data_IF_733703731512
#
_entry.id   IF_733703731512
#
_cell.length_a   1.000
_cell.length_b   1.000
_cell.length_c   1.000
_cell.angle_alpha   90.00
_cell.angle_beta   90.00
_cell.angle_gamma   90.00
#
_symmetry.space_group_name_H-M   'P 1'
#
loop_
_entity.id
_entity.type
_entity.pdbx_description
1 polymer ?
#
# COMPACT_ATOMS: atom_id res chain seq x y z
N UNK A 1 -9.02 57.35 12.79
CA UNK A 1 -9.56 56.67 12.79
C UNK A 1 -8.48 55.24 11.92
N UNK A 2 -7.55 54.63 13.01
CA UNK A 2 -6.91 54.12 12.03
C UNK A 2 -7.74 52.32 11.71
N UNK A 3 -7.29 52.12 10.45
CA UNK A 3 -8.31 50.78 10.11
C UNK A 3 -7.44 49.80 10.29
N UNK A 4 -8.14 48.73 10.73
CA UNK A 4 -7.19 47.63 11.16
C UNK A 4 -6.83 46.80 10.07
N UNK A 5 -5.42 46.73 9.86
CA UNK A 5 -4.91 45.58 9.03
C UNK A 5 -5.29 44.15 9.60
N UNK A 6 -5.89 43.53 8.34
CA UNK A 6 -6.23 42.12 8.73
C UNK A 6 -4.79 41.81 8.82
N UNK A 7 -5.15 40.60 10.02
CA UNK A 7 -3.49 39.52 10.02
C UNK A 7 -4.00 38.70 8.81
N UNK A 8 -2.14 38.68 8.33
CA UNK A 8 -2.23 38.15 7.41
C UNK A 8 -1.56 36.54 7.56
N UNK A 9 -1.27 36.28 9.16
CA UNK A 9 0.16 35.89 9.81
C UNK A 9 -0.71 34.32 9.70
N UNK A 10 -1.88 33.79 9.69
CA UNK A 10 -2.13 32.33 9.84
C UNK A 10 -0.92 31.11 9.12
N UNK A 11 -0.18 30.91 9.67
CA UNK A 11 0.88 29.59 9.25
C UNK A 11 -0.16 28.40 9.75
N UNK A 12 -0.80 27.68 8.73
CA UNK A 12 -1.44 26.44 8.95
C UNK A 12 -0.49 25.33 9.24
N UNK A 13 -0.48 24.89 10.62
CA UNK A 13 -0.36 23.61 10.75
C UNK A 13 -1.20 22.41 10.99
N UNK A 14 -1.12 21.29 9.66
CA UNK A 14 -2.41 20.58 9.98
C UNK A 14 -1.56 18.95 9.53
N UNK A 15 -1.39 18.26 10.93
CA UNK A 15 -1.22 16.79 10.55
C UNK A 15 -2.09 16.01 9.83
N UNK A 16 -1.75 16.24 8.39
CA UNK A 16 -1.26 15.52 7.08
C UNK A 16 -0.25 15.03 7.14
N UNK A 17 0.25 14.32 7.83
CA UNK A 17 1.92 13.84 7.88
C UNK A 17 2.17 12.67 6.67
N UNK A 18 1.26 12.78 6.27
CA UNK A 18 1.41 11.37 4.94
C UNK A 18 2.47 12.35 3.44
N UNK A 19 3.79 11.73 3.73
CA UNK A 19 4.85 12.51 3.12
C UNK A 19 4.83 11.11 1.90
N UNK A 20 5.47 11.72 0.51
CA UNK A 20 5.87 10.64 0.29
C UNK A 20 6.91 9.88 0.02
N UNK A 21 7.80 10.17 0.93
CA UNK A 21 8.66 9.66 1.13
C UNK A 21 8.31 7.95 2.39
N UNK A 22 7.08 7.97 2.92
CA UNK A 22 7.04 6.27 3.38
C UNK A 22 6.60 5.05 2.27
N UNK A 23 7.17 5.54 1.10
CA UNK A 23 7.35 4.55 0.15
C UNK A 23 8.68 4.18 0.00
N UNK A 24 9.32 3.50 0.95
CA UNK A 24 10.71 3.14 0.44
C UNK A 24 11.08 2.41 -0.81
N UNK A 25 12.67 2.74 -1.01
CA UNK A 25 13.24 0.94 -2.33
C UNK A 25 11.98 1.56 -3.43
N UNK A 26 13.04 1.06 -4.30
CA UNK A 26 12.81 1.72 -5.60
C UNK A 26 12.34 0.33 -6.84
N UNK A 27 11.54 -0.48 -6.31
CA UNK A 27 10.51 -1.48 -6.76
C UNK A 27 9.63 -1.11 -7.79
N UNK A 28 9.75 -1.67 -8.93
CA UNK A 28 8.58 -0.62 -9.89
C UNK A 28 7.41 -0.71 -9.08
N UNK A 29 6.90 -1.91 -8.67
CA UNK A 29 5.36 -1.83 -8.36
C UNK A 29 5.00 -0.83 -7.25
N UNK A 30 6.13 -0.58 -6.58
CA UNK A 30 5.60 0.74 -5.88
C UNK A 30 5.53 2.26 -6.28
N UNK A 31 5.66 1.72 -7.79
CA UNK A 31 5.12 3.62 -8.48
C UNK A 31 3.74 4.06 -7.97
N UNK A 32 2.99 2.83 -8.01
CA UNK A 32 1.80 3.13 -8.16
C UNK A 32 1.16 3.78 -6.42
N UNK A 33 1.60 3.23 -5.79
CA UNK A 33 1.74 3.89 -4.03
C UNK A 33 2.18 4.86 -3.94
N UNK A 34 3.61 5.38 -4.77
CA UNK A 34 4.50 6.24 -4.53
C UNK A 34 3.43 7.38 -5.29
N UNK A 35 2.77 7.51 -6.55
CA UNK A 35 1.79 8.28 -6.84
C UNK A 35 0.91 8.86 -6.28
N UNK A 36 0.20 7.43 -5.74
CA UNK A 36 -1.06 7.78 -4.37
C UNK A 36 -0.81 8.24 -3.44
N UNK A 37 0.36 8.49 -2.64
CA UNK A 37 0.76 9.53 -1.44
C UNK A 37 1.54 10.22 -2.03
N UNK A 38 1.72 10.81 -3.53
CA UNK A 38 1.73 12.14 -3.88
C UNK A 38 0.99 12.79 -4.27
N UNK A 39 -0.12 12.32 -4.89
CA UNK A 39 -1.02 13.11 -5.21
C UNK A 39 -2.14 13.41 -4.13
N UNK A 40 -2.08 12.74 -2.64
CA UNK A 40 -2.85 12.79 -1.59
C UNK A 40 -1.51 14.43 -0.78
N UNK A 41 -0.81 14.28 -0.85
CA UNK A 41 0.18 15.34 -0.41
C UNK A 41 -0.17 16.64 -0.68
N UNK A 42 -0.24 16.70 -2.07
CA UNK A 42 0.19 18.07 -3.35
C UNK A 42 -1.83 18.22 -3.34
N UNK A 43 -2.74 17.33 -3.24
CA UNK A 43 -3.81 17.81 -3.10
C UNK A 43 -4.25 18.42 -1.56
N UNK A 44 -3.41 17.81 -0.35
CA UNK A 44 -3.76 18.96 1.07
C UNK A 44 -3.10 19.88 0.75
N UNK A 45 -1.74 20.06 0.28
CA UNK A 45 -1.25 21.16 0.15
C UNK A 45 -1.83 22.32 -0.45
N UNK A 46 -2.28 21.91 -1.90
CA UNK A 46 -3.23 22.93 -2.42
C UNK A 46 -4.66 23.59 -1.58
N UNK A 47 -5.18 22.39 -0.93
CA UNK A 47 -6.02 23.08 -0.09
C UNK A 47 -5.45 24.28 0.89
N UNK A 48 -4.27 23.64 1.58
CA UNK A 48 -3.74 24.81 2.64
C UNK A 48 -3.43 26.06 1.79
N UNK A 49 -2.47 25.87 0.65
CA UNK A 49 -2.15 27.36 0.46
C UNK A 49 -3.38 28.08 -0.56
N UNK A 50 -4.59 27.52 -1.16
CA UNK A 50 -5.45 27.80 -1.00
C UNK A 50 -6.33 29.13 -0.28
N UNK A 51 -6.08 27.78 1.09
CA UNK A 51 -7.11 28.91 2.08
C UNK A 51 -6.57 30.04 2.73
N UNK A 52 -5.03 29.98 2.39
CA UNK A 52 -4.09 30.71 3.31
C UNK A 52 -4.34 32.36 2.28
N UNK A 53 -4.75 32.11 0.60
CA UNK A 53 -4.96 33.47 -0.44
C UNK A 53 -6.26 33.78 -0.41
N UNK A 54 -7.52 33.20 -0.73
CA UNK A 54 -8.61 33.45 -0.63
C UNK A 54 -9.42 34.38 0.47
N UNK A 55 -10.11 35.60 0.41
CA UNK A 55 -10.56 36.30 1.05
C UNK A 55 -12.07 35.64 0.58
N UNK A 56 -12.84 35.40 0.40
CA UNK A 56 -14.19 35.23 -0.59
C UNK A 56 -14.21 33.42 -0.17
N UNK A 57 -14.82 33.21 1.63
CA UNK A 57 -15.23 32.00 1.78
C UNK A 57 -15.98 31.04 0.71
N UNK A 58 -16.85 31.61 0.36
CA UNK A 58 -17.62 30.55 -0.40
C UNK A 58 -17.45 30.00 -1.69
N UNK A 59 -16.37 31.11 -2.60
CA UNK A 59 -15.28 31.02 -3.50
C UNK A 59 -14.56 29.83 -3.22
N UNK A 60 -13.83 30.13 -2.25
CA UNK A 60 -13.24 28.91 -1.72
C UNK A 60 -13.88 27.67 -1.49
N UNK A 61 -15.08 27.99 -0.75
CA UNK A 61 -15.37 26.17 -0.48
C UNK A 61 -16.07 25.62 -1.85
N UNK A 62 -16.70 26.12 -2.87
CA UNK A 62 -16.99 25.46 -4.41
C UNK A 62 -15.55 24.99 -4.90
N UNK A 63 -14.25 25.94 -5.04
CA UNK A 63 -13.18 25.51 -5.24
C UNK A 63 -12.21 24.39 -4.65
N UNK A 64 -12.41 24.41 -3.29
CA UNK A 64 -12.20 23.47 -2.84
C UNK A 64 -12.73 21.99 -2.65
N UNK A 65 -14.09 21.99 -3.03
CA UNK A 65 -14.56 21.00 -3.12
C UNK A 65 -14.46 19.93 -4.43
N UNK A 66 -14.75 21.17 -5.73
CA UNK A 66 -14.03 20.60 -6.96
C UNK A 66 -12.96 19.85 -7.26
N UNK A 67 -11.79 20.49 -5.99
CA UNK A 67 -10.67 19.79 -6.02
C UNK A 67 -10.08 18.82 -5.38
N UNK A 68 -10.64 18.50 -4.52
CA UNK A 68 -11.20 17.43 -3.74
C UNK A 68 -11.78 16.27 -4.17
N UNK A 69 -12.83 16.56 -5.09
CA UNK A 69 -13.74 15.23 -5.58
C UNK A 69 -12.48 15.04 -6.71
N UNK A 70 -12.06 16.11 -7.57
CA UNK A 70 -10.99 15.68 -8.38
C UNK A 70 -9.39 14.72 -7.47
N UNK A 71 -9.11 14.76 -6.44
CA UNK A 71 -8.30 14.54 -6.18
C UNK A 71 -8.72 12.56 -5.72
N UNK A 72 -9.67 13.02 -4.75
CA UNK A 72 -10.92 11.16 -4.50
C UNK A 72 -11.09 10.32 -5.61
N UNK A 73 -11.17 10.73 -6.66
CA UNK A 73 -11.49 10.62 -8.19
C UNK A 73 -10.31 9.61 -8.50
N UNK A 74 -8.62 10.50 -8.43
CA UNK A 74 -7.38 10.31 -8.53
C UNK A 74 -7.40 8.89 -7.81
N UNK A 75 -7.49 8.84 -6.29
CA UNK A 75 -6.79 8.53 -5.21
C UNK A 75 -7.74 6.85 -5.00
N UNK A 76 -9.11 6.53 -5.53
CA UNK A 76 -9.67 5.49 -6.29
C UNK A 76 -8.92 4.84 -7.31
N UNK A 77 -8.46 5.55 -8.36
CA UNK A 77 -7.96 4.58 -9.37
C UNK A 77 -6.60 3.78 -9.00
N UNK A 78 -5.97 4.78 -8.13
CA UNK A 78 -4.25 4.12 -7.50
C UNK A 78 -5.07 2.92 -6.42
N UNK A 79 -5.80 3.21 -5.70
CA UNK A 79 -5.99 2.22 -5.03
C UNK A 79 -6.49 1.22 -6.00
N UNK A 80 -7.38 0.78 -6.53
CA UNK A 80 -7.20 0.14 -8.02
C UNK A 80 -6.17 -0.66 -7.92
N UNK A 81 -5.42 0.04 -8.75
CA UNK A 81 -3.73 0.15 -9.28
C UNK A 81 -2.87 -0.35 -8.36
N UNK A 82 -3.28 -0.25 -7.50
CA UNK A 82 -2.14 -0.59 -6.01
C UNK A 82 -2.63 -2.38 -5.82
N UNK A 83 -4.11 -2.68 -5.96
CA UNK A 83 -4.50 -4.07 -5.56
C UNK A 83 -4.50 -4.89 -7.09
N UNK A 84 -4.30 -4.33 -7.92
CA UNK A 84 -4.36 -5.08 -9.13
C UNK A 84 -2.29 -5.34 -8.96
N UNK A 85 -1.90 -4.49 -8.59
CA UNK A 85 -0.37 -4.78 -8.59
C UNK A 85 -0.03 -5.72 -7.16
N UNK A 86 -0.42 -6.02 -6.24
CA UNK A 86 -0.74 -6.88 -5.16
C UNK A 86 -1.27 -7.98 -5.98
N UNK A 87 -1.86 -8.43 -6.63
CA UNK A 87 -2.31 -9.51 -7.46
C UNK A 87 -1.79 -9.98 -8.30
N UNK A 88 -0.87 -9.64 -8.96
CA UNK A 88 0.43 -9.48 -9.63
C UNK A 88 1.30 -9.79 -9.35
N UNK A 89 1.40 -9.35 -8.27
CA UNK A 89 3.09 -9.27 -7.92
C UNK A 89 2.71 -10.51 -7.29
N UNK A 90 1.43 -11.20 -6.21
CA UNK A 90 2.04 -12.55 -5.92
C UNK A 90 1.41 -13.23 -6.47
N UNK A 91 1.00 -13.34 -7.78
CA UNK A 91 0.52 -14.42 -8.88
C UNK A 91 2.28 -14.91 -9.74
N UNK A 92 2.81 -13.87 -9.71
CA UNK A 92 4.56 -13.67 -10.43
C UNK A 92 5.32 -14.81 -9.79
N UNK A 93 5.30 -14.24 -7.68
CA UNK A 93 6.07 -15.04 -7.30
C UNK A 93 5.16 -16.30 -7.20
N UNK A 94 4.41 -16.56 -7.35
CA UNK A 94 4.17 -18.12 -6.79
C UNK A 94 4.08 -18.75 -8.18
N UNK A 95 4.41 -17.93 -9.23
CA UNK A 95 4.56 -18.82 -10.72
C UNK A 95 6.38 -18.57 -10.95
N UNK A 96 6.70 -17.82 -10.06
CA UNK A 96 8.16 -18.19 -9.79
C UNK A 96 8.72 -19.19 -9.33
N UNK A 97 7.79 -19.95 -7.97
CA UNK A 97 8.61 -21.08 -7.25
C UNK A 97 7.48 -22.26 -7.59
N UNK A 98 6.28 -22.03 -8.44
CA UNK A 98 6.11 -23.31 -9.26
C UNK A 98 6.08 -23.25 -10.76
N UNK A 99 7.22 -23.19 -10.90
CA UNK A 99 7.12 -22.88 -12.71
C UNK A 99 6.89 -24.00 -13.49
N UNK A 100 6.80 -25.05 -13.29
CA UNK A 100 5.78 -26.44 -14.01
C UNK A 100 5.55 -27.05 -13.16
N UNK A 101 4.05 -27.95 -13.48
CA UNK A 101 3.29 -29.10 -12.65
C UNK A 101 4.05 -30.06 -13.87
N UNK A 102 4.76 -29.87 -15.02
CA UNK A 102 4.88 -31.18 -15.59
C UNK A 102 6.19 -31.67 -15.26
N UNK A 103 7.53 -31.42 -14.52
CA UNK A 103 8.30 -31.58 -14.24
C UNK A 103 8.45 -33.79 -14.29
N UNK A 104 8.90 -34.10 -15.17
CA UNK A 104 9.26 -35.59 -15.49
C UNK A 104 9.70 -36.16 -13.98
N UNK A 105 10.49 -35.44 -13.49
CA UNK A 105 11.29 -36.14 -11.99
C UNK A 105 10.36 -35.72 -10.72
N UNK A 106 9.41 -34.55 -10.96
CA UNK A 106 8.87 -34.46 -9.96
C UNK A 106 7.92 -35.37 -8.93
N UNK A 107 7.61 -36.30 -9.65
CA UNK A 107 6.90 -37.22 -8.49
C UNK A 107 8.04 -38.23 -8.10
N UNK A 108 9.25 -38.72 -8.40
CA UNK A 108 10.41 -38.88 -8.22
C UNK A 108 10.93 -37.94 -6.84
N UNK A 109 11.13 -36.55 -6.92
CA UNK A 109 11.57 -35.83 -5.88
C UNK A 109 10.58 -35.72 -4.97
N UNK A 110 9.35 -35.88 -5.25
CA UNK A 110 8.44 -35.89 -4.10
C UNK A 110 8.51 -37.41 -3.23
N UNK A 111 8.75 -38.18 -4.10
CA UNK A 111 8.68 -39.54 -3.50
C UNK A 111 10.55 -39.35 -2.33
N UNK A 112 11.19 -38.76 -2.78
CA UNK A 112 12.32 -38.78 -1.91
C UNK A 112 12.25 -37.98 -0.79
N UNK A 113 11.51 -36.92 -0.98
CA UNK A 113 11.08 -35.77 0.35
C UNK A 113 10.22 -36.58 1.16
N UNK A 114 9.07 -36.94 0.78
CA UNK A 114 8.04 -37.94 1.67
C UNK A 114 9.28 -39.13 2.48
N UNK A 115 9.73 -39.42 1.73
CA UNK A 115 10.52 -41.12 2.45
C UNK A 115 11.66 -40.58 3.01
N UNK A 116 11.92 -39.10 3.28
CA UNK A 116 13.39 -38.93 4.36
C UNK A 116 12.68 -39.12 5.65
N UNK A 117 13.87 -39.20 6.63
CA UNK A 117 13.32 -39.13 7.91
C UNK A 117 12.65 -38.01 8.37
N UNK A 118 12.71 -36.40 8.22
CA UNK A 118 11.49 -35.58 8.76
C UNK A 118 11.79 -34.62 7.18
N UNK A 119 10.49 -35.54 6.15
CA UNK A 119 10.18 -34.57 5.25
C UNK A 119 10.09 -33.20 4.88
N UNK A 120 9.63 -32.51 6.68
CA UNK A 120 9.41 -31.08 7.01
C UNK A 120 10.89 -30.62 6.73
N UNK A 121 11.68 -31.16 7.44
CA UNK A 121 12.95 -30.86 7.23
C UNK A 121 13.67 -30.90 6.01
N UNK A 122 13.35 -31.64 5.25
CA UNK A 122 14.24 -32.09 3.80
C UNK A 122 13.80 -30.42 3.21
N UNK A 123 12.63 -30.23 3.41
CA UNK A 123 11.45 -29.36 2.73
C UNK A 123 12.00 -27.79 2.62
N UNK A 124 12.23 -27.76 4.08
CA UNK A 124 12.44 -26.70 4.36
C UNK A 124 13.92 -25.90 4.32
N UNK A 125 15.13 -26.99 4.53
CA UNK A 125 16.61 -26.63 3.97
C UNK A 125 17.17 -27.18 2.57
N UNK A 126 15.77 -27.00 1.60
CA UNK A 126 15.73 -27.20 0.17
C UNK A 126 15.28 -25.46 -0.04
N UNK A 127 14.97 -25.06 0.48
CA UNK A 127 14.14 -23.85 0.58
C UNK A 127 15.12 -22.61 0.57
N UNK A 128 15.56 -22.79 2.09
CA UNK A 128 17.03 -21.80 2.64
C UNK A 128 18.30 -22.15 1.55
N UNK A 129 18.76 -23.07 1.30
CA UNK A 129 19.51 -23.65 0.21
C UNK A 129 18.99 -23.33 -1.30
N UNK A 130 18.13 -22.59 -1.08
CA UNK A 130 17.51 -22.53 -2.87
C UNK A 130 17.58 -22.92 -4.00
N UNK A 131 17.16 -23.96 -3.47
CA UNK A 131 17.09 -25.64 -4.53
C UNK A 131 15.30 -25.41 -5.04
N UNK A 132 15.49 -24.42 -6.22
CA UNK A 132 14.43 -24.01 -6.73
C UNK A 132 13.62 -25.08 -7.68
N UNK A 133 13.83 -26.56 -7.74
CA UNK A 133 13.57 -27.66 -8.42
C UNK A 133 13.01 -28.64 -7.37
N UNK A 134 13.34 -28.86 -6.25
CA UNK A 134 12.94 -29.48 -5.19
C UNK A 134 11.86 -28.55 -4.68
N UNK A 135 12.00 -27.64 -4.45
CA UNK A 135 10.78 -26.20 -4.09
C UNK A 135 9.34 -26.41 -5.01
N UNK A 136 9.78 -26.39 -6.26
CA UNK A 136 8.99 -26.69 -7.33
C UNK A 136 8.44 -28.02 -7.37
N UNK A 137 9.24 -29.09 -7.35
CA UNK A 137 8.35 -30.44 -6.95
C UNK A 137 7.67 -30.66 -5.85
N UNK A 138 7.74 -30.01 -4.92
CA UNK A 138 7.07 -30.02 -3.57
C UNK A 138 5.49 -29.27 -3.58
N UNK A 139 5.84 -27.49 -4.11
CA UNK A 139 4.81 -27.06 -4.63
C UNK A 139 3.66 -27.23 -5.51
N UNK A 140 4.27 -28.09 -6.13
CA UNK A 140 3.14 -28.43 -7.68
C UNK A 140 2.15 -29.08 -7.42
N UNK A 141 1.80 -29.77 -5.67
CA UNK A 141 1.42 -31.03 -6.14
C UNK A 141 1.03 -30.82 -4.18
N UNK A 142 -0.27 -31.51 -3.92
CA UNK A 142 -0.88 -31.94 -2.76
C UNK A 142 0.21 -32.73 -1.30
N UNK A 143 0.38 -31.67 -0.38
CA UNK A 143 1.17 -31.88 0.51
C UNK A 143 1.45 -33.27 1.20
N UNK A 144 -0.11 -34.18 0.57
CA UNK A 144 0.09 -35.55 1.27
C UNK A 144 1.10 -36.17 0.29
N UNK A 145 1.83 -35.94 -1.11
CA UNK A 145 2.63 -36.71 -1.77
C UNK A 145 4.32 -36.44 -1.60
N UNK A 146 4.46 -35.32 -0.96
CA UNK A 146 5.28 -34.82 -0.12
C UNK A 146 5.53 -35.16 1.40
N UNK A 147 4.22 -36.06 1.79
CA UNK A 147 4.60 -36.03 3.50
C UNK A 147 4.69 -35.07 4.08
N UNK A 148 4.24 -33.63 3.76
CA UNK A 148 3.77 -32.75 4.55
C UNK A 148 2.43 -32.66 4.74
N UNK A 149 2.00 -31.90 6.35
CA UNK A 149 0.70 -31.50 6.59
C UNK A 149 0.47 -30.07 5.62
N UNK A 150 -1.02 -29.62 5.41
CA UNK A 150 -1.32 -28.16 5.15
C UNK A 150 -0.52 -26.89 6.17
N UNK A 151 -0.29 -27.26 6.65
CA UNK A 151 0.42 -26.23 7.83
C UNK A 151 2.00 -25.96 7.31
N UNK A 152 2.56 -27.35 7.35
CA UNK A 152 3.97 -26.89 7.02
C UNK A 152 4.07 -26.86 5.43
N UNK A 153 3.77 -27.12 4.58
CA UNK A 153 3.31 -26.86 2.96
C UNK A 153 3.42 -25.36 2.93
N UNK A 154 2.05 -24.59 3.91
CA UNK A 154 2.19 -22.91 4.24
C UNK A 154 3.27 -22.58 4.12
N UNK A 155 4.00 -23.15 5.31
CA UNK A 155 5.47 -22.40 5.80
C UNK A 155 6.54 -22.39 5.25
N UNK A 156 6.56 -23.75 4.21
CA UNK A 156 7.33 -23.80 2.91
C UNK A 156 7.12 -23.36 2.21
N UNK A 157 6.31 -22.72 1.66
CA UNK A 157 5.69 -22.19 0.84
C UNK A 157 6.32 -20.51 1.27
N UNK A 158 5.98 -19.97 2.00
CA UNK A 158 6.44 -19.03 2.67
C UNK A 158 7.50 -18.60 3.12
N UNK A 159 8.57 -19.28 3.37
CA UNK A 159 9.78 -19.63 3.21
C UNK A 159 10.43 -19.81 1.71
N UNK A 160 10.09 -20.49 0.88
CA UNK A 160 10.34 -20.24 -0.46
C UNK A 160 10.25 -18.96 -1.02
N UNK A 161 8.95 -18.07 -0.59
CA UNK A 161 8.82 -16.68 -1.75
C UNK A 161 9.93 -15.94 -0.92
N UNK A 162 10.28 -15.98 0.67
CA UNK A 162 11.00 -15.09 1.52
C UNK A 162 12.60 -15.51 0.75
N UNK A 163 13.20 -16.62 0.69
CA UNK A 163 14.56 -16.81 -0.03
C UNK A 163 14.25 -17.10 -1.62
N UNK A 164 13.91 -17.64 -2.23
CA UNK A 164 13.48 -17.47 -3.82
C UNK A 164 13.26 -16.18 -4.28
N UNK A 165 12.21 -15.56 -3.80
CA UNK A 165 11.77 -14.31 -4.70
C UNK A 165 11.75 -13.20 -3.41
N UNK A 166 12.92 -12.77 -2.90
CA UNK A 166 13.11 -12.06 -1.65
C UNK A 166 13.00 -10.37 -2.07
N UNK A 167 13.02 -9.99 -3.26
CA UNK A 167 13.10 -8.77 -3.14
C UNK A 167 11.10 -8.55 -4.09
N UNK A 168 10.70 -9.62 -4.69
CA UNK A 168 9.46 -9.09 -5.07
C UNK A 168 8.28 -9.75 -3.58
N UNK A 169 8.78 -10.54 -2.93
CA UNK A 169 8.07 -10.76 -1.70
C UNK A 169 8.30 -9.39 -0.98
N UNK A 170 8.90 -8.90 -0.27
CA UNK A 170 9.32 -8.01 0.36
C UNK A 170 8.58 -6.45 -0.23
N UNK A 171 8.57 -6.75 -1.49
CA UNK A 171 7.54 -5.16 -2.45
C UNK A 171 6.50 -5.49 -2.11
N UNK A 172 5.89 -7.03 -2.38
CA UNK A 172 4.43 -7.33 -2.81
C UNK A 172 4.22 -6.85 -0.49
N UNK A 173 4.95 -7.39 0.85
CA UNK A 173 4.48 -6.93 2.25
C UNK A 173 4.39 -5.46 1.90
N UNK A 174 5.36 -4.77 1.73
CA UNK A 174 5.15 -3.33 1.54
C UNK A 174 3.96 -2.36 0.89
N UNK A 175 3.91 -3.62 -0.33
CA UNK A 175 2.67 -2.70 -1.34
C UNK A 175 1.21 -3.27 -0.58
N UNK A 176 1.10 -4.53 0.18
CA UNK A 176 0.37 -4.60 0.81
C UNK A 176 -0.35 -3.52 2.10
N UNK A 177 0.76 -3.45 3.03
CA UNK A 177 0.91 -1.58 4.08
C UNK A 177 0.47 -0.95 3.82
N UNK A 178 1.17 -0.70 2.61
CA UNK A 178 1.02 0.67 2.02
C UNK A 178 -1.00 0.74 1.47
N UNK A 179 -1.69 -0.20 0.76
CA UNK A 179 -3.03 0.21 0.46
C UNK A 179 -3.39 0.09 1.43
N UNK A 180 -3.66 -0.31 2.56
CA UNK A 180 -4.03 -0.18 4.36
C UNK A 180 -3.96 1.14 4.72
N UNK A 181 -2.86 1.47 4.58
CA UNK A 181 -2.16 3.15 5.11
C UNK A 181 -2.88 4.11 4.02
N UNK A 182 -2.84 3.97 2.73
CA UNK A 182 -3.42 4.77 1.44
C UNK A 182 -5.17 4.64 1.76
N UNK A 183 -5.67 3.85 2.32
CA UNK A 183 -6.66 3.73 2.82
C UNK A 183 -7.41 4.99 3.73
N UNK A 184 -6.65 4.55 4.80
CA UNK A 184 -6.26 4.99 6.21
C UNK A 184 -6.38 6.41 5.48
N UNK A 185 -5.67 6.73 5.08
CA UNK A 185 -4.94 8.64 4.68
C UNK A 185 -6.21 9.20 3.92
N UNK A 186 -6.94 8.30 2.88
CA UNK A 186 -7.65 8.81 1.90
C UNK A 186 -9.34 9.26 2.94
N UNK A 187 -9.51 8.22 3.85
CA UNK A 187 -10.85 8.85 4.44
C UNK A 187 -10.41 9.92 5.35
N UNK A 188 -9.18 9.51 5.79
CA UNK A 188 -9.33 10.83 6.62
C UNK A 188 -9.13 12.37 6.00
N UNK A 189 -8.37 12.43 4.63
CA UNK A 189 -8.72 13.49 3.73
C UNK A 189 -9.79 13.92 3.80
N UNK A 190 -10.80 12.86 2.99
CA UNK A 190 -12.06 13.05 2.89
C UNK A 190 -12.84 13.98 3.74
N UNK A 191 -12.79 13.50 5.08
CA UNK A 191 -13.14 13.81 6.14
C UNK A 191 -12.85 15.17 6.58
N UNK A 192 -11.64 15.69 6.75
CA UNK A 192 -11.12 16.72 7.01
C UNK A 192 -11.44 17.80 6.16
N UNK A 193 -11.11 17.18 4.55
CA UNK A 193 -11.54 18.09 3.35
C UNK A 193 -13.21 18.94 3.10
N UNK A 194 -14.27 17.87 3.71
CA UNK A 194 -15.11 18.16 3.84
C UNK A 194 -15.78 18.70 5.13
N UNK A 195 -14.92 18.77 6.32
CA UNK A 195 -15.04 19.58 7.45
C UNK A 195 -14.95 21.08 7.51
N UNK A 196 -13.37 21.55 6.92
CA UNK A 196 -12.81 22.47 6.21
C UNK A 196 -14.43 23.29 4.83
N UNK A 197 -14.46 22.76 3.84
CA UNK A 197 -15.42 23.05 3.49
C UNK A 197 -16.71 23.38 3.75
N UNK A 198 -17.25 22.90 4.56
CA UNK A 198 -18.05 23.19 5.35
C UNK A 198 -18.24 24.53 6.28
N UNK A 199 -17.22 24.00 6.98
CA UNK A 199 -16.73 25.54 7.52
C UNK A 199 -16.73 26.73 6.55
N UNK A 200 -16.14 26.78 5.71
CA UNK A 200 -15.82 27.86 4.91
C UNK A 200 -17.36 28.37 4.02
N UNK A 201 -18.65 27.38 3.49
CA UNK A 201 -19.57 27.34 3.34
C UNK A 201 -20.54 28.53 4.36
N UNK A 202 -20.25 27.73 5.50
CA UNK A 202 -20.77 28.46 6.89
C UNK A 202 -20.55 29.85 7.56
N UNK A 203 -19.16 30.71 6.72
CA UNK A 203 -18.68 31.60 7.25
C UNK A 203 -18.20 31.29 8.71
N UNK A 204 -17.88 30.24 9.37
CA UNK A 204 -17.79 29.75 10.66
C UNK A 204 -16.00 30.44 11.08
N UNK A 205 -16.43 31.37 11.63
CA UNK A 205 -14.63 32.13 12.09
C UNK A 205 -14.37 31.16 13.06
N UNK A 206 -15.28 30.71 14.21
CA UNK A 206 -14.25 29.55 15.40
C UNK A 206 -14.14 28.39 14.80
N UNK A 207 -14.97 27.69 14.50
CA UNK A 207 -14.90 26.74 13.34
C UNK A 207 -13.50 26.48 12.45
N UNK A 208 -12.85 27.33 11.39
CA UNK A 208 -11.97 27.99 10.88
C UNK A 208 -10.90 28.13 11.98
N UNK A 209 -10.87 28.66 13.10
CA UNK A 209 -9.71 28.81 13.72
C UNK A 209 -9.29 27.46 14.30
N UNK A 210 -10.29 26.52 15.22
CA UNK A 210 -10.61 25.13 15.91
C UNK A 210 -9.58 24.31 15.08
N UNK A 211 -9.93 24.33 13.31
CA UNK A 211 -9.33 23.09 12.25
C UNK A 211 -8.24 23.50 12.10
N UNK A 212 -7.42 24.90 12.55
CA UNK A 212 -5.73 25.52 12.08
C UNK A 212 -5.20 25.18 13.14
N UNK A 213 -5.90 24.47 14.51
CA UNK A 213 -5.09 24.54 16.12
C UNK A 213 -4.92 23.28 16.36
N UNK A 214 -5.50 22.31 15.22
CA UNK A 214 -5.21 20.68 15.62
C UNK A 214 -3.72 20.41 15.64
N UNK A 215 -3.42 20.21 16.47
CA UNK A 215 -1.08 19.67 16.10
C UNK A 215 -0.82 19.11 15.38
#
# INVERSE_FOLDING_TARGET
PEVPVPDTSRVVKVPIDVHPGIVQGDHSALTVARGAFETLHTGWTALKQAAERVQDSDKLAREARAHTTRVMASLRRQQEACSAACTHLSQKIDAAIQPNPNDPMGGEIRGYVRGSDSPFKAAADAAQEGNRRMIAAILNAPPQLSGLTHKEYDTIAQLARDTLEHTDHAALKQLQSLTTKLETYTNRFEQNALKHIRAWETGDDEALKELFKLP
#
